data_IF_559540544551
#
_entry.id   IF_559540544551
#
_cell.length_a   1.000
_cell.length_b   1.000
_cell.length_c   1.000
_cell.angle_alpha   90.00
_cell.angle_beta   90.00
_cell.angle_gamma   90.00
#
_symmetry.space_group_name_H-M   'P 1'
#
loop_
_entity.id
_entity.type
_entity.pdbx_description
1 polymer ?
#
# COMPACT_ATOMS: atom_id res chain seq x y z
N UNK A 1 -24.60 -5.57 5.53
CA UNK A 1 -24.44 -6.48 4.91
C UNK A 1 -23.47 -6.02 3.97
N UNK A 2 -23.29 -5.00 3.33
CA UNK A 2 -22.05 -4.46 2.96
C UNK A 2 -20.53 -4.56 3.31
N UNK A 3 -20.64 -4.48 4.08
CA UNK A 3 -19.31 -4.56 4.76
C UNK A 3 -18.49 -5.96 5.24
N UNK A 4 -19.41 -6.88 5.12
CA UNK A 4 -18.60 -8.09 5.01
C UNK A 4 -18.17 -8.72 4.28
N UNK A 5 -17.97 -8.54 2.94
CA UNK A 5 -17.76 -8.36 2.03
C UNK A 5 -16.26 -7.99 1.82
N UNK A 6 -15.83 -6.82 2.28
CA UNK A 6 -14.55 -6.07 2.97
C UNK A 6 -13.65 -6.66 3.73
N UNK A 7 -14.48 -7.29 4.80
CA UNK A 7 -14.21 -8.12 5.90
C UNK A 7 -13.37 -9.44 5.50
N UNK A 8 -14.08 -10.32 4.38
CA UNK A 8 -13.91 -11.43 4.05
C UNK A 8 -12.78 -11.39 3.01
N UNK A 9 -13.08 -10.46 2.16
CA UNK A 9 -11.43 -9.63 1.10
C UNK A 9 -10.26 -9.69 2.25
N UNK A 10 -10.37 -8.75 3.15
CA UNK A 10 -8.96 -8.22 3.97
C UNK A 10 -8.80 -9.82 4.87
N UNK A 11 -9.34 -10.36 5.26
CA UNK A 11 -8.84 -11.64 5.85
C UNK A 11 -8.29 -12.59 4.48
N UNK A 12 -8.66 -12.73 3.62
CA UNK A 12 -7.94 -13.65 2.46
C UNK A 12 -6.68 -12.94 2.49
N UNK A 13 -6.89 -11.93 2.06
CA UNK A 13 -5.45 -10.92 1.99
C UNK A 13 -4.02 -10.95 3.10
N UNK A 14 -5.07 -11.10 3.74
CA UNK A 14 -4.02 -11.29 5.32
C UNK A 14 -3.60 -12.87 4.81
N UNK A 15 -4.24 -13.74 4.88
CA UNK A 15 -3.44 -14.92 5.02
C UNK A 15 -2.49 -14.77 3.87
N UNK A 16 -2.63 -14.67 2.50
CA UNK A 16 -2.01 -14.26 1.87
C UNK A 16 -0.64 -13.67 1.97
N UNK A 17 -0.72 -12.60 2.88
CA UNK A 17 0.53 -12.24 2.99
C UNK A 17 1.31 -12.76 3.99
N UNK A 18 0.56 -13.57 4.97
CA UNK A 18 1.15 -13.91 5.53
C UNK A 18 2.08 -15.62 5.24
N UNK A 19 1.76 -16.02 4.52
CA UNK A 19 1.88 -17.58 3.68
C UNK A 19 3.07 -17.27 2.59
N UNK A 20 2.91 -16.33 2.27
CA UNK A 20 3.71 -15.46 0.99
C UNK A 20 5.31 -15.18 2.00
N UNK A 21 5.18 -14.95 3.09
CA UNK A 21 6.30 -14.08 3.86
C UNK A 21 6.62 -12.55 3.55
N UNK A 22 5.50 -12.30 2.84
CA UNK A 22 5.95 -10.80 2.34
C UNK A 22 5.92 -9.70 3.75
N UNK A 23 5.74 -10.43 4.64
CA UNK A 23 5.19 -9.47 5.82
C UNK A 23 6.56 -9.55 6.64
N UNK A 24 7.84 -9.87 6.20
CA UNK A 24 9.48 -10.47 7.17
C UNK A 24 9.97 -9.44 6.51
N UNK A 25 10.31 -8.92 7.82
CA UNK A 25 11.33 -7.70 7.15
C UNK A 25 12.84 -8.39 6.61
N UNK A 26 13.05 -9.43 6.64
CA UNK A 26 14.20 -9.99 6.05
C UNK A 26 14.28 -9.99 4.58
N UNK A 27 12.69 -10.65 3.93
CA UNK A 27 12.72 -10.40 2.50
C UNK A 27 12.56 -9.32 2.06
N UNK A 28 12.05 -7.76 2.86
CA UNK A 28 12.17 -6.50 2.39
C UNK A 28 13.80 -5.90 2.24
N UNK A 29 14.78 -6.57 3.47
CA UNK A 29 15.99 -6.44 3.67
C UNK A 29 16.52 -7.38 2.23
N UNK A 30 16.43 -8.33 2.09
CA UNK A 30 17.07 -9.00 0.46
C UNK A 30 16.81 -8.63 -0.64
N UNK A 31 15.54 -8.06 -0.78
CA UNK A 31 15.26 -7.10 -1.69
C UNK A 31 16.53 -6.16 -1.95
N UNK A 32 16.51 -5.19 -0.73
CA UNK A 32 17.82 -3.89 -1.04
C UNK A 32 19.21 -4.44 -1.63
N UNK A 33 19.05 -6.02 -0.73
CA UNK A 33 20.53 -6.15 -1.05
C UNK A 33 21.16 -7.10 -2.12
N UNK A 34 19.70 -7.37 -3.43
CA UNK A 34 19.45 -8.00 -4.09
C UNK A 34 20.06 -9.35 -4.46
N UNK A 35 20.28 -9.92 -3.20
CA UNK A 35 19.93 -11.09 -2.73
C UNK A 35 18.83 -12.19 -3.24
N UNK A 36 17.51 -11.53 -3.53
CA UNK A 36 16.57 -12.74 -3.94
C UNK A 36 15.62 -11.90 -4.46
N UNK A 37 15.31 -13.22 -5.95
CA UNK A 37 14.32 -12.30 -6.73
C UNK A 37 12.72 -12.64 -6.44
N UNK A 38 12.50 -12.84 -5.43
CA UNK A 38 11.04 -13.55 -4.98
C UNK A 38 10.49 -12.21 -4.25
N UNK A 39 11.01 -11.17 -3.54
CA UNK A 39 10.08 -9.91 -3.41
C UNK A 39 9.52 -8.96 -4.73
N UNK A 40 10.65 -8.68 -5.55
CA UNK A 40 10.63 -8.06 -7.19
C UNK A 40 9.89 -8.97 -7.92
N UNK A 41 9.75 -10.29 -7.87
CA UNK A 41 8.99 -11.21 -8.78
C UNK A 41 7.11 -10.62 -8.17
N UNK A 42 6.97 -10.85 -6.88
CA UNK A 42 5.58 -10.70 -6.19
C UNK A 42 5.42 -9.44 -6.43
N UNK A 43 5.78 -8.38 -6.51
CA UNK A 43 5.90 -6.70 -7.01
C UNK A 43 5.47 -6.61 -8.14
N UNK A 44 6.55 -7.04 -9.19
CA UNK A 44 6.26 -6.94 -10.80
C UNK A 44 4.97 -7.34 -10.99
N UNK A 45 4.55 -8.71 -10.87
CA UNK A 45 3.24 -9.80 -10.96
C UNK A 45 2.23 -8.73 -10.44
N UNK A 46 2.35 -7.87 -9.22
CA UNK A 46 1.11 -7.52 -8.89
C UNK A 46 1.05 -5.80 -9.42
N UNK A 47 1.95 -5.00 -10.23
CA UNK A 47 2.08 -3.66 -10.70
C UNK A 47 1.59 -4.82 -12.18
N UNK A 48 1.79 -5.87 -12.86
CA UNK A 48 1.19 -5.88 -13.99
C UNK A 48 -0.31 -6.39 -14.01
N UNK A 49 -0.39 -6.84 -13.10
CA UNK A 49 -1.71 -7.82 -13.36
C UNK A 49 -2.70 -6.59 -12.82
N UNK A 50 -2.38 -5.65 -11.81
CA UNK A 50 -3.24 -4.26 -11.67
C UNK A 50 -3.20 -3.40 -12.56
N UNK A 51 -1.94 -3.04 -13.95
CA UNK A 51 -1.96 -2.68 -14.95
C UNK A 51 -2.87 -3.17 -16.27
N UNK A 52 -2.81 -4.86 -16.33
CA UNK A 52 -4.13 -5.31 -17.41
C UNK A 52 -5.31 -4.64 -17.09
N UNK A 53 -5.28 -4.84 -15.56
CA UNK A 53 -7.36 -4.87 -14.87
C UNK A 53 -7.77 -3.26 -15.28
N UNK A 54 -6.50 -2.67 -15.06
CA UNK A 54 -6.81 -1.08 -15.77
C UNK A 54 -7.12 -0.67 -16.87
N UNK A 55 -6.41 -1.18 -17.75
CA UNK A 55 -6.13 -1.50 -19.10
C UNK A 55 -7.73 -1.73 -19.43
N UNK A 56 -8.24 -3.26 -19.10
CA UNK A 56 -9.65 -3.79 -19.10
C UNK A 56 -10.48 -2.94 -18.52
N UNK A 57 -10.29 -2.62 -17.43
CA UNK A 57 -11.32 -1.48 -17.07
C UNK A 57 -11.69 -0.13 -17.76
N UNK A 58 -10.95 0.37 -18.38
CA UNK A 58 -10.98 1.48 -19.04
C UNK A 58 -11.98 0.88 -20.35
N UNK A 59 -11.38 0.02 -21.27
CA UNK A 59 -12.21 -0.08 -22.06
C UNK A 59 -13.00 -0.94 -21.99
N UNK A 60 -13.38 -1.41 -20.90
CA UNK A 60 -14.95 -2.35 -20.51
C UNK A 60 -16.38 -1.61 -20.17
N UNK A 61 -15.91 -0.21 -19.76
CA UNK A 61 -17.27 0.59 -19.07
C UNK A 61 -17.20 -0.22 -17.46
N UNK A 62 -16.18 -0.88 -17.34
CA UNK A 62 -16.56 -1.94 -16.00
C UNK A 62 -17.20 -0.98 -14.78
N UNK A 63 -18.61 -1.62 -13.97
CA UNK A 63 -19.36 -0.89 -13.51
C UNK A 63 -19.07 -1.19 -12.10
N UNK A 64 -19.11 -0.41 -10.91
CA UNK A 64 -19.07 -1.35 -9.55
C UNK A 64 -20.18 -2.33 -9.41
N UNK A 65 -19.83 -2.63 -7.79
CA UNK A 65 -20.87 -3.24 -7.49
C UNK A 65 -21.96 -2.48 -7.05
N UNK A 66 -21.91 -1.03 -7.56
CA UNK A 66 -23.02 -0.32 -7.02
C UNK A 66 -23.73 0.63 -8.54
N UNK A 67 -23.19 -0.36 -9.57
CA UNK A 67 -23.81 -0.51 -11.04
C UNK A 67 -22.94 1.34 -11.98
N UNK A 68 -22.05 2.04 -11.02
CA UNK A 68 -22.06 3.39 -11.60
C UNK A 68 -20.46 3.14 -12.33
N UNK A 69 -20.14 3.67 -13.43
CA UNK A 69 -19.14 3.58 -14.43
C UNK A 69 -17.65 3.96 -13.27
N UNK A 70 -17.09 3.07 -13.44
CA UNK A 70 -15.36 3.09 -12.02
C UNK A 70 -14.87 4.37 -13.53
N UNK A 71 -15.00 5.68 -12.44
CA UNK A 71 -14.28 7.24 -12.91
C UNK A 71 -13.01 6.94 -12.08
N UNK A 72 -12.12 6.91 -13.13
CA UNK A 72 -10.30 7.07 -12.68
C UNK A 72 -9.95 8.17 -12.21
N UNK A 73 -10.00 9.24 -11.23
CA UNK A 73 -9.36 9.94 -11.25
C UNK A 73 -8.38 10.29 -12.30
N UNK A 74 -8.25 11.51 -12.79
CA UNK A 74 -6.50 11.91 -12.77
C UNK A 74 -5.89 12.60 -11.83
N UNK A 75 -4.46 11.61 -12.00
CA UNK A 75 -3.09 12.36 -10.77
C UNK A 75 -3.45 13.71 -10.86
N UNK A 76 -3.22 14.11 -9.94
CA UNK A 76 -2.94 15.36 -9.58
C UNK A 76 -1.45 15.98 -10.31
N UNK A 77 -1.29 17.26 -11.06
CA UNK A 77 0.62 17.58 -11.43
C UNK A 77 0.93 18.31 -10.15
N UNK A 78 2.22 17.55 -9.81
CA UNK A 78 2.61 18.10 -8.71
C UNK A 78 3.92 17.81 -8.34
N UNK A 79 5.10 18.20 -9.22
CA UNK A 79 6.45 17.58 -9.59
C UNK A 79 7.10 17.39 -7.43
N UNK A 80 7.00 18.43 -7.50
CA UNK A 80 7.54 18.72 -5.73
C UNK A 80 6.81 17.90 -5.03
N UNK A 81 5.75 17.66 -4.38
CA UNK A 81 4.79 16.65 -3.71
C UNK A 81 5.23 15.56 -3.94
N UNK A 82 5.26 15.01 -5.13
CA UNK A 82 5.42 13.51 -5.24
C UNK A 82 7.24 13.35 -4.94
N UNK A 83 8.02 14.26 -5.28
CA UNK A 83 9.32 13.72 -4.93
C UNK A 83 9.43 13.62 -3.29
N UNK A 84 9.06 14.84 -2.63
CA UNK A 84 9.58 15.10 -1.29
C UNK A 84 8.43 14.01 -0.68
N UNK A 85 6.87 13.60 -1.16
CA UNK A 85 6.43 12.80 -0.59
C UNK A 85 7.30 11.56 -0.33
N UNK A 86 7.52 11.31 -1.74
CA UNK A 86 7.83 9.67 -2.25
C UNK A 86 9.30 9.62 -1.08
N UNK A 87 10.32 10.80 -0.95
CA UNK A 87 11.30 10.39 -0.14
C UNK A 87 11.05 10.46 1.26
N UNK A 88 9.86 10.55 1.58
CA UNK A 88 10.09 10.86 3.10
C UNK A 88 9.31 9.63 3.20
N UNK A 89 8.28 9.43 2.57
CA UNK A 89 7.72 7.50 2.53
C UNK A 89 8.44 6.61 2.64
N UNK A 90 9.61 6.78 1.61
CA UNK A 90 10.61 6.03 1.24
C UNK A 90 12.02 5.83 2.43
N UNK A 91 12.00 6.72 3.07
CA UNK A 91 13.49 6.75 3.81
C UNK A 91 12.22 5.92 5.72
N UNK A 92 10.71 6.57 5.67
CA UNK A 92 10.17 5.80 6.71
C UNK A 92 9.75 4.00 6.45
N UNK A 93 9.98 3.95 5.27
CA UNK A 93 9.68 2.74 5.13
C UNK A 93 11.23 1.36 5.09
N UNK A 94 12.17 2.49 4.68
CA UNK A 94 13.50 1.93 5.01
C UNK A 94 13.49 1.67 6.60
N UNK A 95 13.34 2.65 7.42
CA UNK A 95 13.66 2.92 8.54
C UNK A 95 12.58 1.52 9.42
N UNK A 96 11.60 1.47 9.11
CA UNK A 96 10.80 0.59 9.71
C UNK A 96 10.83 -1.06 9.10
N UNK A 97 11.16 -0.93 7.45
CA UNK A 97 11.15 -2.24 7.21
C UNK A 97 9.53 -2.97 7.30
N UNK A 98 8.57 -2.22 6.94
CA UNK A 98 7.54 -2.59 6.91
C UNK A 98 6.63 -1.42 6.36
N UNK A 99 5.72 -2.23 5.38
CA UNK A 99 4.61 -1.08 4.44
C UNK A 99 3.69 -1.18 5.48
N UNK A 100 2.66 0.06 5.43
CA UNK A 100 1.34 -0.37 6.14
C UNK A 100 0.33 -1.61 5.67
N UNK A 101 0.61 -2.64 4.38
CA UNK A 101 -0.10 -3.47 4.76
C UNK A 101 0.27 -4.45 5.40
N UNK A 102 1.26 -4.72 5.97
CA UNK A 102 2.65 -5.48 6.54
C UNK A 102 2.07 -5.33 7.82
N UNK A 103 2.66 -3.36 8.02
CA UNK A 103 2.23 -2.89 10.04
C UNK A 103 1.18 -3.85 10.36
N UNK A 104 -0.26 -3.55 9.43
CA UNK A 104 -1.65 -4.18 10.57
C UNK A 104 -1.45 -5.89 10.98
N UNK A 105 -0.98 -6.49 9.57
CA UNK A 105 -0.84 -7.85 9.65
C UNK A 105 0.30 -8.28 10.95
N UNK A 106 1.48 -7.55 11.03
CA UNK A 106 2.45 -8.10 11.86
C UNK A 106 2.06 -7.58 13.57
N UNK A 107 0.63 -6.76 13.28
CA UNK A 107 0.04 -6.27 14.61
C UNK A 107 -0.77 -7.55 14.78
N UNK A 108 -2.04 -7.82 13.80
CA UNK A 108 -2.31 -9.21 14.13
C UNK A 108 -1.97 -10.18 14.43
N UNK A 109 -0.39 -10.49 13.93
CA UNK A 109 0.36 -11.03 14.48
C UNK A 109 1.09 -11.48 15.91
N UNK A 110 0.75 -10.31 16.54
CA UNK A 110 1.44 -10.23 17.90
C UNK A 110 2.35 -9.69 18.14
N UNK A 111 2.76 -8.71 17.05
CA UNK A 111 3.72 -7.95 16.62
C UNK A 111 3.50 -6.57 17.52
N UNK A 112 3.01 -6.35 18.44
CA UNK A 112 2.56 -4.72 19.21
C UNK A 112 3.88 -3.77 18.65
N UNK A 113 4.94 -3.69 18.48
CA UNK A 113 5.66 -2.52 18.68
C UNK A 113 5.37 -1.98 17.30
N UNK A 114 4.71 -2.41 16.33
CA UNK A 114 3.85 -1.86 15.20
C UNK A 114 2.75 -0.99 15.45
N UNK A 115 2.40 -1.21 16.53
CA UNK A 115 1.23 -0.13 17.32
C UNK A 115 1.89 1.60 17.26
N UNK A 116 3.27 1.91 17.39
CA UNK A 116 4.23 2.95 17.84
C UNK A 116 4.35 3.22 16.56
N UNK A 117 4.65 2.37 15.52
CA UNK A 117 4.72 3.21 13.87
C UNK A 117 3.16 2.84 13.41
N UNK A 118 2.40 2.31 13.14
CA UNK A 118 1.08 2.94 13.09
C UNK A 118 0.53 4.09 13.44
N UNK A 119 0.75 4.02 14.94
CA UNK A 119 0.35 5.33 15.60
C UNK A 119 1.02 6.93 14.95
N UNK A 120 2.34 6.67 14.57
CA UNK A 120 3.39 8.08 14.09
C UNK A 120 2.65 8.30 13.14
N UNK A 121 2.38 6.91 12.11
CA UNK A 121 2.23 7.48 10.51
C UNK A 121 0.84 7.55 10.28
N UNK A 122 -0.32 7.60 11.20
CA UNK A 122 -1.25 8.36 11.70
C UNK A 122 -1.15 10.00 12.04
N UNK A 123 -0.53 10.15 13.17
CA UNK A 123 -0.15 11.69 13.35
C UNK A 123 0.15 12.04 12.30
N UNK A 124 1.52 11.51 11.81
CA UNK A 124 2.03 12.21 10.47
C UNK A 124 0.98 12.64 9.14
N UNK A 125 0.46 11.39 9.27
CA UNK A 125 -0.51 12.13 7.26
C UNK A 125 -2.21 12.70 8.32
N UNK A 126 -2.22 13.16 9.71
CA UNK A 126 -3.40 13.68 9.75
C UNK A 126 -2.56 15.34 9.92
N UNK A 127 -1.47 15.40 10.33
CA UNK A 127 -1.19 16.76 10.44
C UNK A 127 -0.35 16.82 8.79
N UNK A 128 -0.07 16.12 7.92
CA UNK A 128 0.14 16.50 6.75
C UNK A 128 -1.01 16.73 5.80
N UNK A 129 -2.39 16.56 6.46
CA UNK A 129 -3.67 16.78 6.04
C UNK A 129 -3.93 18.05 6.29
N UNK A 130 -4.11 18.54 7.61
CA UNK A 130 -4.30 20.21 7.89
C UNK A 130 -3.44 20.90 7.26
N UNK A 131 -1.81 20.41 6.90
CA UNK A 131 -0.73 21.53 6.59
C UNK A 131 -0.99 20.95 4.76
N UNK A 132 -1.30 20.45 4.13
CA UNK A 132 -1.61 20.27 2.54
C UNK A 132 -1.97 21.35 2.05
N UNK A 133 -2.93 22.12 2.53
CA UNK A 133 -3.38 23.35 2.19
C UNK A 133 -2.81 24.64 2.02
N UNK A 134 -1.68 24.51 2.88
CA UNK A 134 -0.51 25.70 3.50
C UNK A 134 1.00 25.27 2.25
N UNK A 135 1.01 24.01 1.66
CA UNK A 135 2.12 23.35 1.01
C UNK A 135 2.18 23.91 -0.65
N UNK A 136 3.08 24.35 -0.71
CA UNK A 136 3.18 24.51 -2.08
C UNK A 136 3.36 23.10 -3.05
N UNK A 137 2.05 23.05 -3.64
CA UNK A 137 1.73 22.43 -4.91
C UNK A 137 2.47 22.41 -6.00
#
# INVERSE_FOLDING_TARGET
MKHIKFLLVGIFFGIILVKSEAVSWYRIYEMFRFQSFHMYGIIGTAILTGMLFFLISKKSSVKNSLNEPINFPSKDKGFKRYIIGGSIFGLGWALIGACPGPMYILLGAGVYSMLIAIASALVGTFLYGILKDKLPH
#
